data_IF_693634247681
#
_entry.id   IF_693634247681
#
_cell.length_a   1.000
_cell.length_b   1.000
_cell.length_c   1.000
_cell.angle_alpha   90.00
_cell.angle_beta   90.00
_cell.angle_gamma   90.00
#
_symmetry.space_group_name_H-M   'P 1'
#
loop_
_entity.id
_entity.type
_entity.pdbx_description
1 polymer ?
#
# COMPACT_ATOMS: atom_id res chain seq x y z
N UNK A 1 -75.24 23.05 7.43
CA UNK A 1 -73.52 22.43 8.59
C UNK A 1 -72.56 22.20 7.71
N UNK A 2 -71.83 22.64 6.90
CA UNK A 2 -71.10 22.16 5.96
C UNK A 2 -70.17 20.99 7.32
N UNK A 3 -69.69 19.68 6.09
CA UNK A 3 -68.55 19.02 7.17
C UNK A 3 -67.77 18.69 5.28
N UNK A 4 -66.35 19.27 7.17
CA UNK A 4 -65.15 19.85 5.80
C UNK A 4 -64.45 18.21 6.47
N UNK A 5 -63.98 17.14 5.21
CA UNK A 5 -63.27 16.43 4.90
C UNK A 5 -61.61 16.86 5.06
N UNK A 6 -61.02 16.71 5.97
CA UNK A 6 -59.31 16.59 6.28
C UNK A 6 -58.67 15.70 5.71
N UNK A 7 -58.39 15.78 4.12
CA UNK A 7 -57.08 14.43 3.68
C UNK A 7 -55.90 14.46 4.37
N UNK A 8 -55.45 13.73 5.43
CA UNK A 8 -54.10 13.61 5.95
C UNK A 8 -53.17 13.19 4.67
N UNK A 9 -52.54 14.38 4.17
CA UNK A 9 -51.62 13.26 3.05
C UNK A 9 -49.99 12.83 4.26
N UNK A 10 -50.08 11.51 3.94
CA UNK A 10 -48.86 11.11 4.24
C UNK A 10 -47.80 11.35 3.64
N UNK A 11 -46.65 12.23 4.43
CA UNK A 11 -45.21 12.79 4.04
C UNK A 11 -44.51 11.26 3.54
N UNK A 12 -44.36 10.88 2.69
CA UNK A 12 -43.27 9.41 2.20
C UNK A 12 -41.96 10.18 2.34
N UNK A 13 -41.27 10.30 3.46
CA UNK A 13 -39.84 10.51 3.67
C UNK A 13 -38.94 9.12 3.08
N UNK A 14 -38.56 9.46 1.46
CA UNK A 14 -37.51 8.48 1.21
C UNK A 14 -36.46 8.32 1.78
N UNK A 15 -36.14 7.64 2.83
CA UNK A 15 -34.79 7.74 3.04
C UNK A 15 -33.49 6.89 2.60
N UNK A 16 -33.17 8.16 1.52
CA UNK A 16 -31.99 7.23 0.53
C UNK A 16 -30.97 6.80 1.75
N UNK A 17 -30.89 5.61 1.43
CA UNK A 17 -30.24 4.55 2.00
C UNK A 17 -28.58 4.95 1.35
N UNK A 18 -27.69 5.30 2.66
CA UNK A 18 -26.25 4.84 1.77
C UNK A 18 -25.81 4.09 1.08
N UNK A 19 -25.84 4.06 -0.56
CA UNK A 19 -25.21 3.20 -1.14
C UNK A 19 -23.81 2.44 -0.91
N UNK A 20 -23.54 1.26 0.06
CA UNK A 20 -22.22 0.66 -0.16
C UNK A 20 -20.93 1.00 -1.11
N UNK A 21 -20.38 1.53 -1.01
CA UNK A 21 -19.52 1.80 -2.57
C UNK A 21 -18.61 0.84 -2.16
N UNK A 22 -18.80 -0.36 -3.08
CA UNK A 22 -17.98 -1.38 -3.59
C UNK A 22 -16.53 -1.14 -3.86
N UNK A 23 -15.46 -2.21 -4.21
CA UNK A 23 -14.51 -1.48 -4.66
C UNK A 23 -14.06 -0.97 -5.67
N UNK A 24 -13.51 -0.10 -6.37
CA UNK A 24 -13.85 0.94 -7.59
C UNK A 24 -13.01 -0.10 -9.02
N UNK A 25 -13.69 0.56 -9.79
CA UNK A 25 -13.63 -0.54 -11.27
C UNK A 25 -12.27 -0.45 -11.57
N UNK A 26 -11.57 -1.79 -11.69
CA UNK A 26 -10.27 -1.64 -11.89
C UNK A 26 -9.92 -0.98 -13.92
N UNK A 27 -8.82 -0.15 -13.95
CA UNK A 27 -8.36 0.13 -14.84
C UNK A 27 -8.48 -1.08 -15.80
N UNK A 28 -8.31 -1.00 -17.03
CA UNK A 28 -7.88 -1.87 -18.48
C UNK A 28 -6.93 -2.33 -18.65
N UNK A 29 -5.66 -1.97 -18.06
CA UNK A 29 -4.35 -2.09 -17.87
C UNK A 29 -4.09 -2.76 -16.60
N UNK A 30 -4.55 -3.12 -15.75
CA UNK A 30 -4.55 -3.64 -14.33
C UNK A 30 -5.52 -5.17 -14.23
N UNK A 31 -4.74 -6.00 -13.90
CA UNK A 31 -5.83 -7.24 -13.66
C UNK A 31 -5.48 -7.71 -12.50
N UNK A 32 -6.41 -7.96 -11.56
CA UNK A 32 -7.03 -8.32 -9.90
C UNK A 32 -6.55 -9.62 -9.86
N UNK A 33 -5.64 -9.52 -8.61
CA UNK A 33 -4.98 -11.15 -8.36
C UNK A 33 -6.26 -11.96 -8.26
N UNK A 34 -7.33 -11.58 -8.06
CA UNK A 34 -8.24 -12.92 -7.57
C UNK A 34 -9.49 -13.39 -9.10
N UNK A 35 -8.72 -12.68 -10.12
CA UNK A 35 -9.01 -12.99 -11.70
C UNK A 35 -8.63 -14.30 -11.88
N UNK A 36 -9.50 -15.29 -12.61
CA UNK A 36 -8.60 -16.39 -13.46
C UNK A 36 -7.21 -15.66 -14.29
N UNK A 37 -7.51 -14.59 -15.16
CA UNK A 37 -5.71 -14.40 -15.46
C UNK A 37 -4.98 -13.93 -14.61
N UNK A 38 -5.30 -13.38 -13.17
CA UNK A 38 -4.69 -12.86 -12.47
C UNK A 38 -3.74 -14.12 -11.48
N UNK A 39 -4.88 -15.31 -10.72
CA UNK A 39 -4.73 -16.26 -10.48
C UNK A 39 -3.45 -17.16 -11.31
N UNK A 40 -3.62 -17.34 -12.85
CA UNK A 40 -3.07 -17.76 -13.34
C UNK A 40 -1.41 -17.05 -13.50
N UNK A 41 -1.36 -16.26 -13.72
CA UNK A 41 -0.12 -15.20 -13.55
C UNK A 41 0.64 -15.73 -12.04
N UNK A 42 0.12 -15.45 -10.90
CA UNK A 42 0.34 -16.24 -9.43
C UNK A 42 0.94 -17.28 -9.86
N UNK A 43 0.20 -18.50 -10.39
CA UNK A 43 0.35 -19.79 -10.21
C UNK A 43 1.72 -20.18 -11.21
N UNK A 44 2.20 -18.94 -12.17
CA UNK A 44 3.37 -19.58 -13.19
C UNK A 44 4.75 -18.85 -12.34
N UNK A 45 4.59 -17.38 -11.86
CA UNK A 45 5.17 -16.50 -11.33
C UNK A 45 6.42 -17.80 -10.26
N UNK A 46 8.17 -17.69 -10.55
CA UNK A 46 8.86 -17.96 -9.94
C UNK A 46 9.50 -17.52 -9.00
N UNK A 47 9.18 -15.74 -8.98
CA UNK A 47 9.25 -14.56 -8.23
C UNK A 47 7.92 -14.68 -6.98
N UNK A 48 7.98 -14.69 -6.28
CA UNK A 48 6.48 -14.45 -5.40
C UNK A 48 7.07 -15.51 -3.93
N UNK A 49 8.16 -15.30 -3.50
CA UNK A 49 8.39 -15.52 -2.06
C UNK A 49 8.02 -14.84 -0.70
N UNK A 50 7.85 -13.73 -1.10
CA UNK A 50 7.37 -12.97 -0.25
C UNK A 50 6.06 -13.05 0.28
N UNK A 51 5.04 -13.76 -1.31
CA UNK A 51 3.26 -13.43 -1.14
C UNK A 51 3.01 -13.87 0.24
N UNK A 52 3.24 -15.21 0.83
CA UNK A 52 3.35 -15.59 2.05
C UNK A 52 2.98 -14.85 2.95
N UNK A 53 3.97 -14.43 3.29
CA UNK A 53 4.36 -13.53 4.81
C UNK A 53 3.94 -12.27 4.48
N UNK A 54 3.69 -11.55 3.31
CA UNK A 54 2.76 -10.16 3.02
C UNK A 54 1.52 -10.47 3.56
N UNK A 55 0.98 -11.29 2.88
CA UNK A 55 -0.47 -11.76 3.10
C UNK A 55 -1.27 -12.02 4.52
N UNK A 56 0.03 -13.06 5.26
CA UNK A 56 -0.34 -13.36 6.31
C UNK A 56 -0.26 -12.28 7.37
N UNK A 57 0.37 -10.82 6.96
CA UNK A 57 0.51 -9.49 7.90
C UNK A 57 -0.06 -8.39 7.27
N UNK A 58 -0.77 -8.68 5.75
CA UNK A 58 -1.73 -7.75 5.10
C UNK A 58 -2.92 -7.13 6.00
N UNK A 59 -2.47 -5.63 5.78
CA UNK A 59 -3.42 -4.81 7.38
C UNK A 59 -4.20 -3.53 5.96
N UNK A 60 -4.96 -3.24 7.02
CA UNK A 60 -6.11 -2.52 5.91
C UNK A 60 -5.10 -0.48 6.59
N UNK A 61 -5.05 0.49 6.08
CA UNK A 61 -4.61 1.64 5.95
C UNK A 61 -5.52 2.06 7.30
N UNK A 62 -5.46 3.03 8.12
CA UNK A 62 -6.27 3.33 9.26
C UNK A 62 -7.49 4.49 8.23
N UNK A 63 -6.84 4.80 7.40
CA UNK A 63 -6.97 6.47 6.74
C UNK A 63 -6.33 6.55 5.36
N UNK A 64 -6.94 7.57 4.80
CA UNK A 64 -6.57 7.57 3.46
C UNK A 64 -5.00 8.10 2.63
N UNK A 65 -4.31 8.65 4.39
CA UNK A 65 -3.16 9.21 4.56
C UNK A 65 -2.07 8.63 4.80
N UNK A 66 -2.70 7.02 5.53
CA UNK A 66 -1.64 6.22 6.19
C UNK A 66 -0.90 5.21 5.26
N UNK A 67 -1.41 5.16 4.22
CA UNK A 67 -0.60 4.01 3.08
C UNK A 67 0.54 3.61 3.65
N UNK A 68 1.85 4.53 3.55
CA UNK A 68 2.96 4.64 3.42
C UNK A 68 3.45 3.81 5.06
N UNK A 69 2.37 4.11 6.40
CA UNK A 69 2.33 3.40 7.92
C UNK A 69 2.40 2.22 7.87
N UNK A 70 1.39 2.02 6.87
CA UNK A 70 0.51 0.17 6.42
C UNK A 70 1.99 -0.41 6.19
N UNK A 71 2.08 0.04 4.74
CA UNK A 71 3.19 -0.79 4.50
C UNK A 71 4.29 -0.69 4.94
N UNK A 72 4.74 0.01 5.68
CA UNK A 72 6.29 -0.48 6.33
C UNK A 72 5.05 -1.21 7.73
N UNK A 73 4.35 -1.17 8.43
CA UNK A 73 3.78 -2.20 9.32
C UNK A 73 3.89 -3.59 9.20
N UNK A 74 3.37 -3.73 7.93
CA UNK A 74 3.36 -5.05 6.73
C UNK A 74 4.50 -5.59 6.81
N UNK A 75 5.69 -4.96 5.74
CA UNK A 75 7.14 -5.40 5.86
C UNK A 75 8.06 -5.83 7.11
N UNK A 76 7.41 -4.81 8.26
CA UNK A 76 8.34 -5.23 9.37
C UNK A 76 8.39 -6.11 9.72
N UNK A 77 6.52 -6.64 10.09
CA UNK A 77 6.09 -8.06 10.86
C UNK A 77 6.18 -9.08 9.87
N UNK A 78 6.28 -8.73 8.63
CA UNK A 78 6.92 -10.25 7.57
C UNK A 78 7.97 -10.21 7.52
N UNK A 79 9.04 -9.11 7.84
CA UNK A 79 10.31 -9.83 8.30
C UNK A 79 10.58 -10.21 9.95
N UNK A 80 9.39 -10.41 10.49
CA UNK A 80 9.35 -10.87 12.03
C UNK A 80 10.79 -10.40 12.47
N UNK A 81 10.96 -9.03 12.43
CA UNK A 81 11.80 -8.38 13.67
C UNK A 81 10.88 -7.61 14.65
N UNK A 82 12.30 -7.47 15.79
CA UNK A 82 11.53 -7.49 17.22
C UNK A 82 10.78 -5.60 17.30
N UNK A 83 9.13 -5.87 17.30
CA UNK A 83 8.10 -4.83 17.11
C UNK A 83 8.24 -3.97 18.86
N UNK A 84 8.35 -2.85 19.39
CA UNK A 84 7.84 -2.08 20.46
C UNK A 84 7.05 -2.70 20.91
N UNK A 85 7.09 -2.62 22.03
CA UNK A 85 5.58 -3.28 22.75
C UNK A 85 4.30 -2.65 22.55
N UNK A 86 3.02 -2.87 22.58
CA UNK A 86 2.24 -2.94 21.93
C UNK A 86 1.22 -3.10 23.83
N UNK A 87 0.35 -2.37 24.59
CA UNK A 87 -0.02 -2.69 25.64
C UNK A 87 -1.58 -3.59 25.25
N UNK A 88 -1.81 -3.34 24.24
CA UNK A 88 -3.02 -3.49 23.60
C UNK A 88 -2.93 -5.35 23.27
N UNK A 89 -2.06 -6.00 23.25
CA UNK A 89 -1.46 -7.00 22.55
C UNK A 89 -0.40 -7.78 23.33
N UNK A 90 -0.18 -7.65 24.53
CA UNK A 90 0.10 -8.16 25.44
C UNK A 90 -0.20 -9.52 25.91
N UNK A 91 0.57 -10.50 26.51
CA UNK A 91 2.15 -10.46 26.36
C UNK A 91 2.77 -10.53 24.89
N UNK A 92 2.01 -10.96 23.72
CA UNK A 92 2.38 -10.47 22.73
C UNK A 92 2.76 -9.59 21.74
N UNK A 93 3.40 -9.68 20.68
CA UNK A 93 4.04 -8.44 20.16
C UNK A 93 4.11 -8.23 18.53
N UNK A 94 3.85 -7.47 18.23
CA UNK A 94 3.50 -7.45 16.82
C UNK A 94 3.38 -5.34 16.39
N UNK A 95 3.70 -5.35 15.14
CA UNK A 95 4.08 -3.92 14.60
C UNK A 95 2.44 -3.35 14.52
N UNK A 96 2.07 -2.12 14.67
CA UNK A 96 0.95 -1.74 14.15
C UNK A 96 0.73 -0.37 13.48
N UNK A 97 0.12 0.04 13.36
CA UNK A 97 0.20 1.54 12.77
C UNK A 97 0.06 2.78 13.97
N UNK A 98 0.05 2.09 15.15
CA UNK A 98 0.02 3.32 16.54
C UNK A 98 1.23 2.56 16.86
N UNK A 99 1.84 2.08 17.44
CA UNK A 99 3.31 1.71 17.64
C UNK A 99 3.81 1.95 16.82
N UNK A 100 4.57 2.33 15.99
CA UNK A 100 5.06 2.37 15.02
C UNK A 100 6.41 4.00 15.01
N UNK A 101 5.24 4.76 16.00
CA UNK A 101 5.53 5.90 16.51
C UNK A 101 6.87 6.45 17.52
N UNK A 102 7.55 5.53 17.98
CA UNK A 102 8.78 5.82 18.50
C UNK A 102 9.06 7.21 18.91
N UNK A 103 9.33 7.43 19.86
CA UNK A 103 10.32 8.56 20.17
C UNK A 103 11.14 8.97 19.00
N UNK A 104 12.03 8.14 18.43
CA UNK A 104 12.70 9.13 17.36
C UNK A 104 12.38 9.16 16.40
N UNK A 105 11.20 8.23 15.58
CA UNK A 105 10.05 8.67 14.81
C UNK A 105 9.49 9.26 14.72
N UNK A 106 9.24 10.04 15.96
CA UNK A 106 8.28 11.18 16.14
C UNK A 106 8.92 12.02 16.00
N UNK A 107 10.29 12.61 15.61
CA UNK A 107 11.40 13.48 15.25
C UNK A 107 11.25 13.43 14.13
N UNK A 108 10.68 12.87 13.41
CA UNK A 108 10.68 12.53 11.64
C UNK A 108 9.24 13.07 11.49
N UNK A 109 8.31 12.99 11.32
CA UNK A 109 6.90 12.73 11.66
C UNK A 109 6.05 12.63 12.69
N UNK A 110 4.77 13.08 12.97
CA UNK A 110 3.75 12.74 13.95
C UNK A 110 2.66 12.53 13.63
N UNK A 111 1.94 11.56 14.31
CA UNK A 111 0.32 11.17 13.64
C UNK A 111 -0.26 11.74 13.28
N UNK A 112 -0.25 13.18 14.06
CA UNK A 112 -1.06 14.29 13.61
C UNK A 112 -0.36 14.95 11.94
N UNK A 113 0.52 14.54 11.63
CA UNK A 113 1.54 15.20 10.42
C UNK A 113 0.98 14.18 9.20
N UNK A 114 1.17 13.17 9.79
CA UNK A 114 0.43 11.75 8.79
C UNK A 114 -0.94 12.24 8.19
N UNK A 115 -1.64 11.94 9.66
CA UNK A 115 -3.13 12.24 9.21
C UNK A 115 -3.63 13.56 8.13
N UNK A 116 -2.55 14.38 7.96
CA UNK A 116 -2.94 15.67 7.09
C UNK A 116 -1.94 15.78 5.39
N UNK A 117 -0.98 15.14 5.78
CA UNK A 117 -0.11 14.95 4.21
C UNK A 117 0.68 13.45 3.89
N UNK A 118 0.31 12.42 4.58
CA UNK A 118 1.48 11.35 4.71
C UNK A 118 2.48 11.15 5.07
N UNK A 119 3.31 10.60 4.51
CA UNK A 119 4.51 10.32 4.39
C UNK A 119 5.54 10.32 2.88
N UNK A 120 6.38 11.23 2.93
CA UNK A 120 7.15 11.43 1.65
C UNK A 120 7.74 9.79 1.25
N UNK A 121 8.89 9.30 0.14
CA UNK A 121 9.81 8.51 0.80
C UNK A 121 10.75 8.35 1.58
N UNK A 122 11.24 9.88 1.43
CA UNK A 122 12.47 10.18 2.66
C UNK A 122 11.92 10.09 4.26
N UNK A 123 10.99 10.54 4.28
CA UNK A 123 10.25 10.24 5.44
C UNK A 123 9.74 8.75 5.92
N UNK A 124 9.46 8.22 4.95
CA UNK A 124 9.48 6.63 5.09
C UNK A 124 10.46 5.32 5.59
N UNK A 125 11.52 5.99 4.57
CA UNK A 125 13.01 5.83 4.66
C UNK A 125 13.66 5.86 6.09
N UNK A 126 13.70 6.74 6.44
CA UNK A 126 14.25 7.50 7.76
C UNK A 126 13.16 7.19 9.14
N UNK A 127 12.23 6.64 9.31
CA UNK A 127 11.01 5.85 10.04
C UNK A 127 11.41 4.51 9.65
N UNK A 128 11.76 3.71 9.06
CA UNK A 128 12.45 2.24 8.92
C UNK A 128 13.82 2.44 9.51
N UNK A 129 14.46 3.28 9.36
CA UNK A 129 16.14 3.30 10.10
C UNK A 129 16.22 3.32 11.61
N UNK A 130 14.53 3.61 11.94
CA UNK A 130 14.55 3.17 13.88
C UNK A 130 14.23 1.41 14.22
N UNK A 131 13.88 1.33 13.20
CA UNK A 131 14.02 -0.72 13.31
C UNK A 131 15.25 -1.21 12.92
N UNK A 132 15.22 -2.47 13.66
CA UNK A 132 16.17 -2.97 12.80
C UNK A 132 16.32 -3.63 12.09
N UNK A 133 16.39 -2.98 10.97
CA UNK A 133 16.09 -3.47 9.45
C UNK A 133 17.36 -2.71 8.62
N UNK A 134 17.90 -3.06 7.65
CA UNK A 134 18.45 -2.38 6.35
C UNK A 134 17.62 -1.20 5.75
N UNK A 135 17.38 -0.50 5.09
CA UNK A 135 16.18 0.11 4.33
C UNK A 135 17.22 0.93 3.30
N UNK A 136 17.17 0.74 2.17
CA UNK A 136 17.35 1.28 1.09
C UNK A 136 16.84 2.06 0.09
N UNK A 137 16.47 3.38 0.48
CA UNK A 137 15.68 3.95 -0.80
C UNK A 137 16.68 4.16 -2.24
N UNK A 138 15.58 3.99 -3.04
CA UNK A 138 15.99 4.40 -4.29
C UNK A 138 14.94 5.50 -5.19
N UNK A 139 15.08 6.61 -5.42
CA UNK A 139 14.79 7.60 -6.13
C UNK A 139 14.55 6.85 -8.11
N UNK A 140 13.90 7.47 -8.46
CA UNK A 140 13.84 6.77 -10.13
C UNK A 140 14.94 7.57 -10.80
N UNK A 141 15.35 8.57 -10.53
CA UNK A 141 16.26 9.74 -11.46
C UNK A 141 17.94 8.91 -10.57
N UNK A 142 18.04 8.29 -9.25
CA UNK A 142 19.13 7.89 -8.87
C UNK A 142 19.33 6.25 -9.44
N UNK A 143 18.68 5.69 -10.34
CA UNK A 143 18.07 4.04 -10.49
C UNK A 143 17.41 3.98 -11.94
N UNK A 144 17.85 2.72 -12.72
CA UNK A 144 16.95 2.86 -13.66
C UNK A 144 15.70 1.38 -13.44
N UNK A 145 14.61 1.14 -14.53
CA UNK A 145 13.88 0.18 -14.53
C UNK A 145 14.62 -1.17 -14.76
N UNK A 146 16.05 -1.47 -14.94
CA UNK A 146 16.48 -2.85 -15.53
C UNK A 146 17.27 -2.83 -13.72
N UNK A 147 17.46 -1.97 -13.01
CA UNK A 147 18.03 -1.85 -11.51
C UNK A 147 16.80 -1.95 -10.48
N UNK A 148 15.81 -1.68 -10.56
CA UNK A 148 14.85 -1.68 -9.49
C UNK A 148 14.11 -3.12 -10.33
N UNK A 149 14.11 -3.58 -11.21
CA UNK A 149 13.36 -4.94 -11.78
C UNK A 149 14.47 -6.03 -11.20
N UNK A 150 15.66 -6.00 -11.30
CA UNK A 150 16.50 -7.14 -10.62
C UNK A 150 16.95 -6.97 -9.38
N UNK A 151 16.49 -5.71 -8.38
CA UNK A 151 16.64 -5.71 -7.29
C UNK A 151 15.36 -6.33 -6.73
N UNK A 152 13.99 -5.69 -7.02
CA UNK A 152 12.98 -6.49 -6.66
C UNK A 152 12.65 -8.05 -7.28
N UNK A 153 13.53 -8.32 -7.80
CA UNK A 153 13.30 -9.83 -8.39
C UNK A 153 13.98 -10.78 -7.58
N UNK A 154 15.22 -10.00 -6.68
CA UNK A 154 15.93 -10.48 -5.96
C UNK A 154 15.18 -10.80 -4.68
N UNK A 155 14.38 -10.13 -4.23
CA UNK A 155 13.64 -9.79 -2.64
C UNK A 155 12.54 -10.82 -3.26
N UNK A 156 11.90 -10.82 -3.88
CA UNK A 156 11.22 -11.70 -4.37
C UNK A 156 11.13 -13.05 -4.42
N UNK A 157 12.90 -13.68 -4.69
CA UNK A 157 13.15 -14.75 -5.17
C UNK A 157 13.33 -15.40 -3.21
N UNK A 158 13.61 -14.79 -2.60
CA UNK A 158 14.92 -15.25 -1.63
C UNK A 158 13.94 -15.01 -0.34
N UNK A 159 12.84 -14.04 -0.65
CA UNK A 159 11.73 -14.10 0.67
C UNK A 159 12.93 -13.29 2.25
N UNK A 160 13.98 -13.09 1.91
CA UNK A 160 14.65 -12.40 3.22
C UNK A 160 14.93 -10.56 2.56
N UNK A 161 13.70 -10.11 2.19
CA UNK A 161 13.79 -8.79 1.67
C UNK A 161 12.31 -8.78 1.16
N UNK A 162 12.04 -7.40 1.21
CA UNK A 162 10.58 -6.72 0.90
C UNK A 162 10.79 -5.33 0.15
N UNK A 163 10.32 -5.37 -1.04
CA UNK A 163 10.18 -3.92 -1.59
C UNK A 163 8.68 -3.11 -1.62
N UNK A 164 8.91 -2.06 -1.02
CA UNK A 164 7.73 -0.88 -0.72
C UNK A 164 7.83 -0.14 -1.78
N UNK A 165 6.99 0.12 -2.64
CA UNK A 165 7.03 0.71 -3.47
C UNK A 165 6.47 2.20 -3.53
N UNK A 166 6.60 3.95 -3.40
CA UNK A 166 5.71 4.79 -4.00
C UNK A 166 5.85 5.47 -5.25
N UNK A 167 4.04 5.26 -5.73
CA UNK A 167 3.25 5.18 -7.14
C UNK A 167 2.53 6.93 -6.88
N UNK A 168 2.06 6.83 -8.33
CA UNK A 168 1.32 7.87 -8.55
C UNK A 168 0.07 6.90 -8.56
N UNK A 169 -1.28 6.69 -8.47
CA UNK A 169 -2.28 5.88 -9.19
C UNK A 169 -2.82 6.89 -10.34
N UNK A 170 -2.57 8.03 -10.40
CA UNK A 170 -3.47 8.54 -11.60
C UNK A 170 -2.66 8.04 -12.79
N UNK A 171 -1.26 7.77 -12.55
CA UNK A 171 -0.19 7.51 -13.92
C UNK A 171 -1.17 6.05 -14.38
N UNK A 172 -1.38 4.74 -13.31
CA UNK A 172 -2.07 3.56 -13.58
C UNK A 172 -3.57 3.78 -13.87
N UNK A 173 -4.22 4.99 -14.01
CA UNK A 173 -5.46 4.81 -14.57
C UNK A 173 -6.65 4.69 -13.50
N UNK A 174 -5.53 4.85 -12.28
CA UNK A 174 -6.46 4.80 -10.43
C UNK A 174 -6.71 5.84 -10.05
N UNK A 175 -7.73 6.01 -9.57
CA UNK A 175 -8.57 7.25 -8.39
C UNK A 175 -7.56 7.18 -7.56
N UNK A 176 -7.09 8.23 -6.93
CA UNK A 176 -6.77 9.05 -6.23
C UNK A 176 -5.00 9.64 -6.63
N UNK A 177 -4.05 9.42 -5.77
CA UNK A 177 -2.49 10.37 -5.72
C UNK A 177 -1.30 9.68 -5.63
N UNK A 178 -0.73 10.03 -4.87
CA UNK A 178 0.54 9.21 -3.80
C UNK A 178 0.19 8.12 -3.17
N UNK A 179 0.31 6.71 -3.61
CA UNK A 179 0.28 5.59 -2.64
C UNK A 179 1.76 4.99 -2.26
N UNK A 180 1.63 4.05 -1.12
CA UNK A 180 2.54 2.87 -0.87
C UNK A 180 1.94 1.96 -0.50
N UNK A 181 2.27 1.15 -1.36
CA UNK A 181 2.31 -0.30 -0.82
C UNK A 181 3.63 -1.71 -1.52
N UNK A 182 3.58 -2.59 -0.56
CA UNK A 182 4.33 -3.74 -0.94
C UNK A 182 4.05 -4.14 -2.19
N UNK A 183 5.11 -4.93 -2.95
CA UNK A 183 5.28 -5.57 -3.77
C UNK A 183 5.18 -7.31 -3.36
N UNK A 184 4.41 -8.08 -3.77
CA UNK A 184 4.32 -9.83 -3.22
C UNK A 184 4.58 -10.67 -4.42
N UNK A 185 4.49 -10.21 -5.72
CA UNK A 185 5.35 -11.17 -6.55
C UNK A 185 5.55 -10.28 -8.01
N UNK A 186 6.47 -10.93 -8.83
CA UNK A 186 6.88 -10.76 -10.32
C UNK A 186 6.72 -11.82 -11.06
N UNK A 187 6.10 -11.76 -11.75
CA UNK A 187 5.98 -12.67 -13.61
C UNK A 187 6.76 -12.31 -14.69
N UNK A 188 8.01 -12.70 -14.84
CA UNK A 188 8.56 -12.77 -16.05
C UNK A 188 8.10 -12.83 -16.83
N UNK A 189 6.89 -13.66 -17.78
CA UNK A 189 6.62 -14.13 -19.10
C UNK A 189 5.73 -12.55 -19.18
N UNK A 190 4.81 -12.48 -18.29
CA UNK A 190 3.67 -11.16 -18.44
C UNK A 190 4.57 -9.78 -18.17
N UNK A 191 6.11 -9.72 -17.51
CA UNK A 191 6.49 -8.20 -17.00
C UNK A 191 5.58 -7.80 -16.08
N UNK A 192 5.40 -8.59 -15.37
CA UNK A 192 3.97 -7.98 -14.05
C UNK A 192 4.60 -8.03 -12.95
N UNK A 193 4.51 -6.90 -11.96
CA UNK A 193 4.63 -6.54 -10.82
C UNK A 193 3.12 -6.57 -9.88
N UNK A 194 3.29 -7.70 -8.57
CA UNK A 194 1.94 -7.95 -7.79
C UNK A 194 1.97 -6.95 -6.89
N UNK A 195 1.11 -5.98 -6.81
CA UNK A 195 1.16 -5.05 -5.81
C UNK A 195 -0.19 -5.32 -4.52
N UNK A 196 -0.01 -5.41 -3.50
CA UNK A 196 -0.89 -5.49 -2.25
C UNK A 196 -0.54 -4.26 -2.13
N UNK A 197 -2.00 -3.90 -2.35
CA UNK A 197 -3.16 -2.86 -2.02
C UNK A 197 -3.45 -2.12 -0.58
N UNK A 198 -2.39 -1.99 0.25
CA UNK A 198 -3.33 -1.42 1.61
C UNK A 198 -4.24 -0.55 1.99
N UNK A 199 -4.44 -0.01 0.58
CA UNK A 199 -6.20 0.67 0.25
C UNK A 199 -7.30 -0.48 0.20
N UNK A 200 -7.08 -1.51 0.95
CA UNK A 200 -7.82 -2.32 0.59
C UNK A 200 -9.40 -2.43 0.46
N UNK A 201 -10.09 -1.19 0.95
CA UNK A 201 -11.28 -0.61 0.92
C UNK A 201 -11.18 -0.02 -0.80
N UNK A 202 -10.61 0.37 -1.20
CA UNK A 202 -10.21 1.18 -2.83
C UNK A 202 -10.33 0.15 -3.98
N UNK A 203 -9.23 -0.85 -3.88
CA UNK A 203 -8.94 -1.23 -4.43
C UNK A 203 -8.11 -3.05 -4.19
N UNK A 204 -8.41 -4.02 -4.88
CA UNK A 204 -8.12 -5.59 -4.88
C UNK A 204 -6.66 -4.97 -4.83
N UNK A 205 -5.82 -6.61 -4.49
CA UNK A 205 -4.11 -6.67 -5.31
C UNK A 205 -4.03 -6.45 -6.19
N UNK A 206 -3.07 -6.06 -7.49
CA UNK A 206 -3.34 -5.94 -8.67
C UNK A 206 -1.79 -6.40 -8.95
N UNK A 207 -1.81 -7.08 -10.57
CA UNK A 207 -0.58 -7.03 -11.18
C UNK A 207 -0.94 -5.85 -12.53
N UNK A 208 0.24 -5.03 -12.49
CA UNK A 208 0.74 -3.70 -13.32
C UNK A 208 1.82 -4.52 -13.68
N UNK A 209 1.89 -3.69 -15.20
CA UNK A 209 3.01 -3.48 -16.14
C UNK A 209 4.21 -3.67 -15.36
N UNK A 210 5.34 -4.02 -15.22
CA UNK A 210 6.49 -2.97 -14.48
C UNK A 210 7.13 -1.88 -15.68
N UNK A 211 6.36 -1.65 -16.57
CA UNK A 211 7.11 -0.31 -17.26
C UNK A 211 5.90 0.72 -16.29
N UNK A 212 4.88 0.27 -16.69
CA UNK A 212 3.77 1.06 -16.29
C UNK A 212 3.84 1.76 -14.10
N UNK A 213 4.54 1.07 -13.73
CA UNK A 213 4.71 0.57 -12.36
C UNK A 213 5.47 1.40 -12.38
N UNK A 214 6.93 1.49 -13.46
CA UNK A 214 7.79 2.36 -13.36
C UNK A 214 7.79 3.85 -13.65
N UNK A 215 6.89 3.86 -14.53
CA UNK A 215 5.97 5.21 -15.20
C UNK A 215 5.65 6.22 -13.83
N UNK A 216 4.92 5.12 -13.14
CA UNK A 216 3.86 5.69 -12.08
C UNK A 216 5.03 5.87 -10.62
N UNK A 217 6.17 5.31 -10.53
CA UNK A 217 7.03 5.94 -9.43
C UNK A 217 8.03 7.29 -10.23
N UNK A 218 8.22 7.45 -11.31
CA UNK A 218 8.49 8.04 -11.78
C UNK A 218 8.14 9.87 -11.66
N UNK A 219 6.89 9.76 -11.34
CA UNK A 219 5.90 10.49 -11.23
C UNK A 219 6.40 11.66 -9.89
N UNK A 220 6.78 13.08 -9.77
CA UNK A 220 6.93 14.09 -9.13
C UNK A 220 6.08 13.81 -7.91
N UNK A 221 6.67 13.50 -6.88
CA UNK A 221 5.58 13.85 -5.91
C UNK A 221 5.78 15.71 -5.32
N UNK A 222 4.03 16.28 -4.60
CA UNK A 222 4.43 17.20 -5.48
C UNK A 222 4.75 18.77 -3.86
N UNK A 223 4.81 17.58 -2.78
CA UNK A 223 5.20 18.35 -2.05
C UNK A 223 6.94 18.48 -1.43
N UNK A 224 7.57 17.16 -2.14
CA UNK A 224 9.14 17.32 -2.50
C UNK A 224 9.77 17.94 -3.63
N UNK A 225 9.00 17.96 -4.54
CA UNK A 225 9.36 18.52 -5.76
C UNK A 225 10.66 17.10 -6.58
N UNK A 226 10.61 16.15 -6.07
CA UNK A 226 11.36 14.89 -6.14
C UNK A 226 10.26 14.03 -6.74
N UNK A 227 11.01 12.93 -7.64
CA UNK A 227 10.24 11.75 -8.23
C UNK A 227 10.02 10.50 -7.05
N UNK A 228 9.53 10.18 -7.26
CA UNK A 228 9.00 9.20 -6.27
C UNK A 228 9.78 7.55 -6.44
N UNK A 229 9.88 6.50 -6.02
CA UNK A 229 10.70 5.93 -6.19
C UNK A 229 10.27 4.48 -4.82
N UNK A 230 10.94 3.68 -4.31
CA UNK A 230 10.79 2.49 -3.77
C UNK A 230 12.24 2.08 -2.90
N UNK A 231 11.54 1.45 -1.89
CA UNK A 231 12.44 1.29 -0.93
C UNK A 231 12.49 -0.55 -0.58
N UNK A 232 13.96 -0.81 -0.86
CA UNK A 232 13.93 -2.22 -0.11
C UNK A 232 14.36 -2.23 0.95
N UNK A 233 13.78 -3.05 1.96
CA UNK A 233 13.80 -3.63 3.71
C UNK A 233 14.18 -4.71 3.64
N UNK A 234 15.21 -5.34 4.49
CA UNK A 234 15.72 -6.35 4.74
C UNK A 234 15.87 -6.17 6.24
N UNK A 235 16.53 -7.54 6.92
CA UNK A 235 17.06 -7.50 8.03
C UNK A 235 18.60 -6.88 7.96
N UNK A 236 18.98 -6.44 9.27
CA UNK A 236 20.78 -5.96 9.25
C UNK A 236 21.49 -7.24 8.69
#
# INVERSE_FOLDING_TARGET
MRRISQYIGCLLCVVALPVLAGNLKLPKNLIALDSKEGQEIFQQSTYKADFWPLMENIETQQNLMYSGVASMVVALNALNVDPPTEPAHAPYKMYTQNNIFTPAVLKITTPTNVNKRGVNLTELEKMLGDYPVKALMYRTNDTSYKEFKESAMHALKTGKGYVIVNFDRRTMGEKGGGQFSPIAAYDATTNRFLIVDVARYMYPPVWVNGLDLWHAMKAVDTRTHEPRGFVIISKL
#
